data_IF_801443406081
#
_entry.id   IF_801443406081
#
_cell.length_a   1.000
_cell.length_b   1.000
_cell.length_c   1.000
_cell.angle_alpha   90.00
_cell.angle_beta   90.00
_cell.angle_gamma   90.00
#
_symmetry.space_group_name_H-M   'P 1'
#
loop_
_entity.id
_entity.type
_entity.pdbx_description
1 polymer ?
#
# COMPACT_ATOMS: atom_id res chain seq x y z
N UNK A 1 -10.19 -28.07 23.30
CA UNK A 1 -9.14 -28.95 23.44
C UNK A 1 -7.57 -27.62 23.70
N UNK A 2 -7.45 -26.72 22.90
CA UNK A 2 -6.13 -26.00 23.49
C UNK A 2 -6.70 -24.67 24.81
N UNK A 3 -7.84 -24.49 24.95
CA UNK A 3 -8.20 -23.74 25.80
C UNK A 3 -7.70 -23.94 27.94
N UNK A 4 -7.43 -25.04 27.75
CA UNK A 4 -7.28 -25.65 29.22
C UNK A 4 -5.90 -25.66 29.47
N UNK A 5 -5.02 -25.77 28.36
CA UNK A 5 -3.27 -25.84 28.63
C UNK A 5 -2.97 -24.22 28.73
N UNK A 6 -2.00 -24.30 29.77
CA UNK A 6 -1.26 -23.14 29.79
C UNK A 6 -0.52 -22.00 28.53
N UNK A 7 -0.31 -23.38 27.21
CA UNK A 7 0.30 -22.90 26.07
C UNK A 7 -0.95 -21.93 24.99
N UNK A 8 -2.14 -22.49 25.31
CA UNK A 8 -3.29 -21.77 25.10
C UNK A 8 -3.28 -20.35 25.51
N UNK A 9 -3.07 -19.76 26.46
CA UNK A 9 -3.03 -18.49 27.61
C UNK A 9 -1.72 -17.60 26.34
N UNK A 10 -0.77 -18.22 26.26
CA UNK A 10 0.47 -17.62 25.51
C UNK A 10 0.33 -17.37 24.14
N UNK A 11 -0.36 -17.94 23.64
CA UNK A 11 -0.81 -18.11 21.99
C UNK A 11 -1.77 -17.38 22.12
N UNK A 12 -2.99 -16.87 22.71
CA UNK A 12 -4.35 -16.31 23.13
C UNK A 12 -3.47 -14.75 23.23
N UNK A 13 -2.05 -14.67 23.81
CA UNK A 13 -1.72 -13.24 24.28
C UNK A 13 -0.43 -13.02 23.17
N UNK A 14 -0.35 -13.45 22.56
CA UNK A 14 0.88 -13.03 21.01
C UNK A 14 -0.41 -13.05 19.85
N UNK A 15 -1.22 -13.62 19.77
CA UNK A 15 -2.37 -13.41 18.75
C UNK A 15 -2.88 -11.84 19.15
N UNK A 16 -3.32 -11.40 20.96
CA UNK A 16 -3.65 -10.44 21.28
C UNK A 16 -2.79 -9.16 20.97
N UNK A 17 -1.07 -9.25 20.88
CA UNK A 17 -0.23 -8.50 20.73
C UNK A 17 0.12 -8.10 19.39
N UNK A 18 -0.40 -9.41 18.66
CA UNK A 18 0.05 -9.23 17.18
C UNK A 18 -1.28 -8.04 16.45
N UNK A 19 -2.43 -8.42 17.16
CA UNK A 19 -3.53 -7.20 16.57
C UNK A 19 -3.69 -6.05 17.17
N UNK A 20 -2.92 -5.94 18.43
CA UNK A 20 -2.79 -4.80 19.07
C UNK A 20 -1.64 -4.02 18.28
N UNK A 21 -0.72 -4.57 17.20
CA UNK A 21 -0.13 -3.67 16.89
C UNK A 21 0.04 -3.30 15.58
N UNK A 22 -1.19 -4.19 14.85
CA UNK A 22 -1.88 -3.60 13.53
C UNK A 22 -1.80 -1.99 13.72
N UNK A 23 -2.41 -1.49 13.88
CA UNK A 23 -2.92 0.19 13.90
C UNK A 23 -1.59 0.96 14.33
N UNK A 24 -0.59 0.51 15.32
CA UNK A 24 0.69 0.88 15.34
C UNK A 24 1.45 1.29 14.06
N UNK A 25 1.67 -0.40 13.17
CA UNK A 25 2.30 -0.31 11.77
C UNK A 25 1.63 0.19 10.89
N UNK A 26 0.31 0.57 10.68
CA UNK A 26 -0.90 1.70 9.88
C UNK A 26 -0.40 3.27 10.21
N UNK A 27 -0.27 3.63 11.71
CA UNK A 27 0.17 4.87 12.03
C UNK A 27 1.35 4.93 11.44
N UNK A 28 2.60 4.33 11.85
CA UNK A 28 3.78 4.37 11.59
C UNK A 28 3.80 4.28 9.71
N UNK A 29 3.17 3.49 9.38
CA UNK A 29 3.30 3.50 6.93
C UNK A 29 2.69 5.18 6.76
N UNK A 30 1.57 5.69 7.42
CA UNK A 30 0.84 6.80 6.99
C UNK A 30 1.93 8.25 7.53
N UNK A 31 2.52 8.26 8.61
CA UNK A 31 3.84 9.13 9.25
C UNK A 31 4.90 9.12 8.00
N UNK A 32 5.53 8.26 7.68
CA UNK A 32 6.53 7.62 6.27
C UNK A 32 6.11 8.38 4.86
N UNK A 33 4.77 8.10 4.86
CA UNK A 33 3.75 8.43 3.69
C UNK A 33 4.08 9.98 3.26
N UNK A 34 3.09 10.27 4.55
CA UNK A 34 2.55 11.58 4.84
C UNK A 34 4.62 12.17 5.13
N UNK A 35 5.37 12.13 5.05
CA UNK A 35 6.14 12.96 5.73
C UNK A 35 6.96 12.90 4.49
N UNK A 36 6.78 11.94 3.26
CA UNK A 36 7.62 11.85 1.64
C UNK A 36 6.65 12.93 1.07
N UNK A 37 5.33 13.13 1.03
CA UNK A 37 5.14 13.80 0.36
C UNK A 37 4.75 15.26 0.73
N UNK A 38 5.19 15.63 2.43
CA UNK A 38 5.51 16.87 2.99
C UNK A 38 6.85 17.62 2.49
N UNK A 39 8.02 16.44 2.16
CA UNK A 39 9.12 17.16 1.80
C UNK A 39 9.07 17.15 0.08
N UNK A 40 8.08 16.83 -0.44
CA UNK A 40 8.07 16.54 -1.90
C UNK A 40 7.53 18.05 -1.96
N UNK A 41 6.26 18.75 -1.28
CA UNK A 41 5.46 19.86 -1.34
C UNK A 41 6.38 20.80 -0.96
N UNK A 42 7.24 21.23 0.06
CA UNK A 42 7.92 21.73 0.71
C UNK A 42 9.09 21.89 -0.94
N UNK A 43 9.72 20.96 -0.96
CA UNK A 43 10.89 21.19 -2.82
C UNK A 43 10.61 21.85 -3.65
N UNK A 44 9.20 22.31 -3.85
CA UNK A 44 8.29 22.99 -5.06
C UNK A 44 7.53 23.87 -4.46
N UNK A 45 8.32 24.30 -3.11
CA UNK A 45 7.19 25.43 -2.78
C UNK A 45 6.10 25.62 -2.16
N UNK A 46 5.59 24.56 -1.97
CA UNK A 46 4.19 24.50 -1.45
C UNK A 46 4.14 24.58 -0.21
N UNK A 47 3.04 25.54 0.43
CA UNK A 47 2.82 25.82 1.97
C UNK A 47 1.62 24.39 2.72
N UNK A 48 2.02 23.79 2.48
CA UNK A 48 0.95 22.69 2.74
C UNK A 48 1.61 21.98 4.27
N UNK A 49 0.54 22.09 5.49
CA UNK A 49 1.28 21.55 6.81
C UNK A 49 1.55 19.97 6.89
N UNK A 50 2.14 19.74 7.82
CA UNK A 50 2.26 17.78 7.90
C UNK A 50 1.04 16.90 7.79
N UNK A 51 0.27 17.54 8.77
CA UNK A 51 -1.27 17.28 9.25
C UNK A 51 -1.93 17.06 8.12
N UNK A 52 -2.04 18.07 6.71
CA UNK A 52 -2.21 17.77 5.79
C UNK A 52 -2.14 16.69 4.91
N UNK A 53 -1.11 16.28 4.82
CA UNK A 53 -0.19 15.44 4.13
C UNK A 53 -0.07 14.16 4.49
N UNK A 54 -0.75 14.15 5.79
CA UNK A 54 -0.90 13.08 6.12
C UNK A 54 -2.36 12.44 6.49
N UNK A 55 -3.16 13.54 6.26
CA UNK A 55 -4.82 13.12 6.37
C UNK A 55 -4.87 12.30 4.39
N UNK A 56 -4.04 13.48 3.98
CA UNK A 56 -3.89 12.84 2.42
C UNK A 56 -3.36 11.18 2.29
N UNK A 57 -2.36 10.97 2.86
CA UNK A 57 -1.76 9.64 3.20
C UNK A 57 -2.93 8.30 3.85
N UNK A 58 -3.31 9.07 4.61
CA UNK A 58 -4.44 8.52 4.87
C UNK A 58 -5.58 7.44 4.32
N UNK A 59 -6.08 8.99 3.39
CA UNK A 59 -7.28 8.83 2.71
C UNK A 59 -6.75 8.06 1.64
N UNK A 60 -5.41 8.28 1.29
CA UNK A 60 -4.93 7.39 -0.14
C UNK A 60 -4.77 5.87 0.32
N UNK A 61 -4.85 5.82 1.61
CA UNK A 61 -4.71 4.00 1.83
C UNK A 61 -5.89 3.06 1.56
N UNK A 62 -7.22 3.59 1.66
CA UNK A 62 -8.24 3.50 1.63
C UNK A 62 -8.65 3.24 0.37
N UNK A 63 -7.41 2.64 -1.12
CA UNK A 63 -7.26 2.52 -2.32
C UNK A 63 -6.97 1.11 -2.39
N UNK A 64 -6.26 0.68 -0.94
CA UNK A 64 -6.04 -0.67 -0.99
C UNK A 64 -7.11 -1.69 -0.51
N UNK A 65 -7.63 -0.88 -0.03
CA UNK A 65 -9.30 -2.14 0.45
C UNK A 65 -9.79 -2.72 -0.65
N UNK A 66 -9.59 -1.80 -1.85
CA UNK A 66 -11.00 -2.18 -3.22
C UNK A 66 -10.14 -3.44 -3.71
N UNK A 67 -8.46 -4.15 -3.76
CA UNK A 67 -8.50 -5.56 -4.20
C UNK A 67 -8.53 -6.23 -3.02
N UNK A 68 -8.56 -6.29 -2.05
CA UNK A 68 -8.45 -6.83 -0.71
C UNK A 68 -10.40 -7.27 -0.97
N UNK A 69 -11.47 -6.50 -1.14
CA UNK A 69 -12.68 -7.19 -1.48
C UNK A 69 -13.10 -7.44 -2.91
N UNK A 70 -12.40 -7.22 -3.27
CA UNK A 70 -12.17 -8.06 -5.02
C UNK A 70 -11.97 -9.45 -5.24
N UNK A 71 -10.71 -9.59 -4.35
CA UNK A 71 -10.24 -10.84 -3.86
C UNK A 71 -11.69 -11.76 -3.78
N UNK A 72 -12.23 -11.06 -2.27
CA UNK A 72 -12.56 -12.06 -1.36
C UNK A 72 -14.26 -12.37 -2.56
N UNK A 73 -14.60 -11.01 -3.12
CA UNK A 73 -15.67 -11.47 -4.35
C UNK A 73 -15.52 -12.82 -5.06
N UNK A 74 -14.19 -12.80 -5.65
CA UNK A 74 -13.41 -13.41 -6.56
C UNK A 74 -13.68 -14.55 -6.36
N UNK A 75 -13.03 -14.99 -5.16
CA UNK A 75 -13.49 -16.69 -4.15
C UNK A 75 -14.07 -16.97 -3.84
N UNK A 76 -15.14 -15.97 -3.74
CA UNK A 76 -16.35 -16.71 -3.34
C UNK A 76 -17.56 -16.90 -4.29
N UNK A 77 -17.48 -16.24 -5.35
CA UNK A 77 -18.57 -16.71 -6.46
C UNK A 77 -17.38 -16.92 -7.92
N UNK A 78 -16.19 -17.17 -8.28
CA UNK A 78 -15.92 -17.58 -9.05
C UNK A 78 -14.80 -18.91 -9.36
N UNK A 79 -13.96 -18.65 -8.36
CA UNK A 79 -13.23 -19.84 -7.87
C UNK A 79 -13.57 -20.21 -6.63
N UNK A 80 -14.07 -21.04 -6.44
CA UNK A 80 -14.99 -21.74 -4.91
C UNK A 80 -14.18 -22.20 -4.11
N UNK A 81 -13.11 -23.09 -4.82
CA UNK A 81 -12.28 -24.55 -4.59
C UNK A 81 -10.86 -23.90 -4.81
N UNK A 82 -10.36 -22.71 -4.03
CA UNK A 82 -9.38 -22.35 -4.21
C UNK A 82 -8.27 -22.93 -2.93
N UNK A 83 -6.68 -23.25 -3.18
CA UNK A 83 -6.17 -23.36 -2.73
C UNK A 83 -4.82 -22.14 -1.73
N UNK A 84 -4.37 -22.47 -0.72
CA UNK A 84 -3.98 -21.53 0.44
C UNK A 84 -2.71 -20.91 -0.52
N UNK A 85 -1.86 -21.00 -0.97
CA UNK A 85 -0.66 -20.67 -2.26
C UNK A 85 -1.46 -19.82 -3.61
N UNK A 86 -2.62 -20.55 -3.79
CA UNK A 86 -3.33 -19.33 -5.38
C UNK A 86 -4.06 -18.25 -4.23
N UNK A 87 -4.41 -18.45 -2.97
CA UNK A 87 -5.32 -16.94 -2.87
C UNK A 87 -4.21 -16.32 -2.09
N UNK A 88 -2.98 -16.82 -1.91
CA UNK A 88 -2.14 -16.01 -1.45
C UNK A 88 -0.94 -15.60 -2.24
N UNK A 89 -1.25 -15.97 -3.83
CA UNK A 89 -0.36 -15.11 -5.26
C UNK A 89 -1.58 -14.16 -5.72
N UNK A 90 -2.67 -14.78 -6.00
CA UNK A 90 -3.85 -13.67 -6.48
C UNK A 90 -3.72 -12.11 -5.83
N UNK A 91 -3.39 -11.59 -6.63
CA UNK A 91 -3.91 -9.98 -6.55
C UNK A 91 -4.27 -8.93 -7.81
N UNK A 92 -6.04 -8.98 -7.74
CA UNK A 92 -6.66 -8.50 -8.70
C UNK A 92 -5.97 -7.35 -9.42
N UNK A 93 -5.85 -7.04 -10.87
CA UNK A 93 -5.75 -5.86 -11.44
C UNK A 93 -4.31 -5.61 -11.06
N UNK A 94 -3.56 -6.48 -10.63
CA UNK A 94 -1.96 -6.26 -10.79
C UNK A 94 -1.01 -7.24 -11.95
N UNK A 95 0.01 -6.64 -12.55
CA UNK A 95 0.47 -7.31 -13.43
C UNK A 95 0.78 -8.62 -13.30
N UNK A 96 0.94 -9.30 -11.88
CA UNK A 96 1.15 -10.38 -11.69
C UNK A 96 0.19 -11.20 -12.50
N UNK A 97 -0.79 -11.32 -12.67
CA UNK A 97 -1.93 -11.83 -13.55
C UNK A 97 -1.52 -12.38 -14.90
N UNK A 98 -0.86 -11.49 -15.59
CA UNK A 98 -0.12 -11.79 -17.06
C UNK A 98 0.89 -12.77 -17.08
N UNK A 99 1.64 -13.29 -15.84
CA UNK A 99 2.41 -14.12 -15.83
C UNK A 99 1.71 -15.82 -15.13
N UNK A 100 2.59 -16.81 -15.76
CA UNK A 100 2.23 -17.84 -15.10
C UNK A 100 2.45 -17.58 -13.67
N UNK A 101 1.74 -18.31 -12.51
CA UNK A 101 2.01 -18.45 -11.32
C UNK A 101 2.93 -19.10 -10.94
N UNK A 102 3.14 -20.67 -10.96
CA UNK A 102 3.82 -21.19 -11.19
C UNK A 102 5.37 -21.48 -11.24
N UNK A 103 5.90 -20.27 -12.00
CA UNK A 103 7.05 -20.33 -12.55
C UNK A 103 7.34 -18.63 -11.45
N UNK A 104 6.47 -17.89 -11.60
CA UNK A 104 6.63 -16.61 -10.86
C UNK A 104 6.96 -16.35 -9.07
N UNK A 105 6.01 -17.31 -8.65
CA UNK A 105 6.09 -17.23 -7.09
C UNK A 105 7.17 -17.57 -6.27
N UNK A 106 8.33 -18.40 -6.80
CA UNK A 106 9.84 -18.50 -6.02
C UNK A 106 10.56 -17.27 -6.99
N UNK A 107 10.15 -16.40 -7.30
CA UNK A 107 11.17 -15.28 -8.65
C UNK A 107 10.66 -13.84 -7.14
N UNK A 108 12.34 -13.25 -7.55
CA UNK A 108 12.11 -12.31 -7.06
C UNK A 108 11.19 -10.68 -7.61
N UNK A 109 11.10 -11.41 -8.42
CA UNK A 109 10.16 -10.14 -9.13
C UNK A 109 8.65 -10.60 -8.78
N UNK A 110 8.28 -11.49 -8.09
CA UNK A 110 6.63 -11.80 -7.48
C UNK A 110 6.28 -10.72 -6.81
N UNK A 111 7.15 -9.94 -5.94
CA UNK A 111 6.73 -8.25 -5.00
C UNK A 111 6.03 -7.18 -5.96
N UNK A 112 7.51 -7.19 -6.45
CA UNK A 112 7.36 -5.86 -7.52
C UNK A 112 6.19 -6.02 -8.46
N UNK A 113 6.07 -7.10 -9.42
CA UNK A 113 4.81 -7.26 -9.71
C UNK A 113 3.34 -7.17 -9.39
N UNK A 114 3.50 -7.71 -7.72
CA UNK A 114 2.34 -7.37 -7.46
C UNK A 114 2.17 -6.07 -7.08
N UNK A 115 3.11 -5.09 -6.31
CA UNK A 115 3.40 -4.17 -6.20
C UNK A 115 2.23 -3.01 -7.49
N UNK A 116 3.19 -3.09 -8.99
CA UNK A 116 2.85 -2.47 -9.85
C UNK A 116 1.49 -2.95 -10.39
N UNK A 117 0.18 -2.49 -9.62
CA UNK A 117 -0.91 -2.60 -10.07
C UNK A 117 -1.63 -1.54 -10.74
N UNK A 118 -3.46 -1.39 -10.66
CA UNK A 118 -4.30 -0.53 -10.85
C UNK A 118 -4.66 -0.18 -9.64
N UNK A 119 -4.48 -0.24 -8.69
CA UNK A 119 -4.96 0.32 -7.30
C UNK A 119 -3.47 1.01 -7.17
N UNK A 120 -2.41 0.65 -7.42
CA UNK A 120 -1.15 1.62 -7.18
C UNK A 120 -1.62 3.19 -8.15
N UNK A 121 -2.13 3.00 -9.43
CA UNK A 121 -2.46 4.41 -10.12
C UNK A 121 -3.22 5.14 -9.47
N UNK A 122 -4.54 4.14 -9.09
CA UNK A 122 -5.75 4.77 -8.20
C UNK A 122 -5.08 5.73 -6.98
N UNK A 123 -4.42 4.81 -5.98
CA UNK A 123 -3.60 5.92 -5.04
C UNK A 123 -2.83 7.26 -5.26
N UNK A 124 -1.83 6.79 -6.50
CA UNK A 124 -1.26 8.04 -6.86
C UNK A 124 -2.62 9.14 -7.33
N UNK A 125 -4.06 8.84 -7.92
CA UNK A 125 -4.59 9.67 -8.55
C UNK A 125 -5.07 10.69 -6.87
N UNK A 126 -5.30 9.58 -5.98
CA UNK A 126 -6.11 10.08 -4.83
C UNK A 126 -4.98 11.49 -4.21
N UNK A 127 -3.95 10.16 -4.03
CA UNK A 127 -2.72 11.99 -3.49
C UNK A 127 -2.44 12.91 -4.35
N UNK A 128 -2.73 12.86 -5.56
CA UNK A 128 -2.43 14.30 -6.61
C UNK A 128 -3.83 14.77 -6.39
N UNK A 129 -4.89 14.18 -6.14
CA UNK A 129 -6.35 14.87 -6.24
C UNK A 129 -5.92 15.99 -4.70
N UNK A 130 -5.58 14.81 -3.43
CA UNK A 130 -5.20 15.43 -1.75
C UNK A 130 -4.63 16.33 -1.77
N UNK A 131 -3.64 16.44 -2.34
CA UNK A 131 -2.29 17.01 -2.71
C UNK A 131 -2.97 18.90 -2.80
N UNK A 132 -3.32 18.13 -4.38
CA UNK A 132 -4.06 19.51 -4.65
C UNK A 132 -5.58 20.19 -4.43
N UNK A 133 -5.91 19.93 -3.28
CA UNK A 133 -7.52 20.12 -2.75
C UNK A 133 -6.53 21.12 -2.09
N UNK A 134 -5.69 20.71 -1.17
CA UNK A 134 -4.87 21.31 0.13
C UNK A 134 -4.33 22.61 -0.75
N UNK A 135 -3.39 22.77 -2.00
CA UNK A 135 -2.68 22.95 -2.47
C UNK A 135 -3.52 24.33 -3.02
N UNK A 136 -4.78 24.27 -3.74
CA UNK A 136 -6.02 25.55 -4.45
C UNK A 136 -6.03 26.42 -2.94
N UNK A 137 -6.11 26.20 -1.82
CA UNK A 137 -6.17 26.77 -0.91
C UNK A 137 -5.18 27.84 -0.48
N UNK A 138 -3.98 27.15 -0.73
CA UNK A 138 -2.72 28.47 -0.18
C UNK A 138 -1.83 28.87 -2.11
N UNK A 139 -2.53 28.41 -2.86
CA UNK A 139 -1.48 28.76 -4.11
C UNK A 139 -2.06 28.11 -5.34
N UNK A 140 -2.73 28.75 -6.06
CA UNK A 140 -3.70 28.53 -7.31
C UNK A 140 -2.44 28.06 -8.60
N UNK A 141 -1.85 27.16 -8.01
CA UNK A 141 -1.43 26.29 -9.15
C UNK A 141 -1.01 25.14 -9.56
N UNK A 142 -2.35 24.60 -10.32
CA UNK A 142 -3.11 22.80 -10.39
C UNK A 142 -2.07 22.19 -11.15
N UNK A 143 -1.23 22.21 -11.84
CA UNK A 143 -0.28 21.48 -12.87
C UNK A 143 0.73 20.77 -12.13
N UNK A 144 1.31 21.32 -11.60
CA UNK A 144 2.56 21.42 -10.44
C UNK A 144 2.27 20.18 -9.40
N UNK A 145 0.80 19.66 -8.92
CA UNK A 145 0.84 19.00 -8.51
C UNK A 145 1.37 17.59 -8.63
N UNK A 146 0.93 17.21 -9.44
CA UNK A 146 1.31 16.13 -10.22
C UNK A 146 2.79 15.53 -9.86
N UNK A 147 3.66 16.85 -10.46
CA UNK A 147 5.44 16.60 -10.41
C UNK A 147 5.66 16.27 -9.18
N UNK A 148 5.15 16.94 -7.68
CA UNK A 148 5.09 16.88 -6.61
C UNK A 148 5.17 15.44 -6.37
N UNK A 149 3.91 14.59 -6.52
CA UNK A 149 4.06 13.44 -6.10
C UNK A 149 4.59 12.54 -6.61
N UNK A 150 5.01 12.62 -7.82
CA UNK A 150 5.95 11.95 -8.63
C UNK A 150 6.94 11.78 -8.29
N UNK A 151 7.50 12.82 -8.33
CA UNK A 151 9.24 13.31 -7.58
C UNK A 151 9.53 13.07 -6.49
N UNK A 152 8.17 12.65 -5.25
CA UNK A 152 8.33 12.49 -3.75
C UNK A 152 7.99 10.48 -3.81
N UNK A 153 7.09 10.60 -4.00
CA UNK A 153 5.93 9.14 -3.84
C UNK A 153 6.79 7.97 -4.92
N UNK A 154 6.46 8.46 -5.99
CA UNK A 154 6.96 7.35 -7.27
C UNK A 154 8.46 6.91 -7.75
N UNK A 155 9.35 7.91 -7.14
CA UNK A 155 10.30 7.98 -7.00
C UNK A 155 10.87 6.47 -6.05
N UNK A 156 10.38 7.25 -4.64
CA UNK A 156 10.96 6.33 -3.55
C UNK A 156 10.08 5.09 -3.86
N UNK A 157 8.80 5.01 -4.28
CA UNK A 157 8.49 3.52 -4.33
C UNK A 157 9.26 2.63 -5.48
N UNK A 158 9.74 3.47 -6.52
CA UNK A 158 10.24 2.43 -7.54
C UNK A 158 11.75 2.20 -7.25
N UNK A 159 12.46 3.11 -6.29
CA UNK A 159 13.97 2.77 -5.54
C UNK A 159 13.76 1.40 -4.84
N UNK A 160 12.57 1.96 -3.55
CA UNK A 160 11.81 0.78 -2.72
C UNK A 160 11.70 -0.48 -3.76
N UNK A 161 11.47 -0.68 -4.61
CA UNK A 161 11.00 -2.06 -5.57
C UNK A 161 12.62 -2.42 -5.84
N UNK A 162 13.05 -1.30 -6.94
CA UNK A 162 14.61 -1.72 -7.38
C UNK A 162 15.58 -2.64 -5.86
N UNK A 163 15.18 -1.63 -4.96
CA UNK A 163 16.59 -2.02 -3.47
C UNK A 163 16.06 -4.12 -3.48
N UNK A 164 14.39 -4.06 -3.15
CA UNK A 164 13.51 -5.56 -2.84
C UNK A 164 14.56 -6.56 -3.78
N UNK A 165 14.04 -5.90 -5.24
CA UNK A 165 14.95 -7.30 -6.37
C UNK A 165 16.44 -7.55 -5.89
N UNK A 166 17.03 -6.12 -5.48
CA UNK A 166 18.55 -6.52 -5.73
C UNK A 166 19.34 -7.53 -4.06
N UNK A 167 18.49 -7.11 -3.23
CA UNK A 167 18.40 -7.60 -1.82
C UNK A 167 18.29 -8.93 -1.20
N UNK A 168 17.29 -9.38 -1.80
CA UNK A 168 16.13 -10.65 -1.74
C UNK A 168 16.74 -11.43 -3.13
N UNK A 169 18.03 -12.19 -2.46
CA UNK A 169 18.44 -13.30 -3.79
C UNK A 169 17.44 -14.65 -3.22
#
# INVERSE_FOLDING_TARGET
FLQDRPEGAILQLISTLQFLSIPFIYAWKFTVIGFVLWVGCFLFGYRITFSQCWSVAMAAEFVFILPEVLKIFWFLFVKTDPTIPEIRAFYPLSMMNFFDYQTMMGSRYAYPLRAISLFEVLYILVMVRGVNFFSLRTHKQNNATWWIVSCSYILIFLLWLVFYIIVYK
#
